data_IF_262134149530
#
_entry.id   IF_262134149530
#
_cell.length_a   1.000
_cell.length_b   1.000
_cell.length_c   1.000
_cell.angle_alpha   90.00
_cell.angle_beta   90.00
_cell.angle_gamma   90.00
#
_symmetry.space_group_name_H-M   'P 1'
#
loop_
_entity.id
_entity.type
_entity.pdbx_description
1 polymer ?
#
# COMPACT_ATOMS: atom_id res chain seq x y z
N UNK A 1 8.91 -7.81 13.07
CA UNK A 1 10.54 -8.42 12.74
C UNK A 1 10.91 -8.51 10.77
N UNK A 2 10.03 -8.56 10.09
CA UNK A 2 10.80 -7.90 8.58
C UNK A 2 11.62 -6.77 9.19
N UNK A 3 10.65 -5.60 9.24
CA UNK A 3 11.38 -4.49 8.96
C UNK A 3 12.47 -4.23 10.22
N UNK A 4 12.57 -4.66 11.29
CA UNK A 4 13.47 -4.93 12.40
C UNK A 4 15.12 -5.11 11.32
N UNK A 5 14.73 -6.39 11.01
CA UNK A 5 15.66 -6.97 9.85
C UNK A 5 16.31 -5.86 8.49
N UNK A 6 15.46 -5.15 7.83
CA UNK A 6 15.88 -4.25 6.68
C UNK A 6 16.58 -3.20 7.37
N UNK A 7 16.23 -2.76 9.02
CA UNK A 7 16.95 -1.35 9.39
C UNK A 7 18.43 -2.08 9.74
N UNK A 8 18.34 -3.15 9.89
CA UNK A 8 19.53 -3.67 10.76
C UNK A 8 20.74 -3.63 9.52
N UNK A 9 20.15 -4.44 8.38
CA UNK A 9 20.62 -4.72 7.41
C UNK A 9 21.58 -3.11 6.15
N UNK A 10 20.07 -2.08 6.78
CA UNK A 10 20.93 -0.56 6.59
C UNK A 10 22.02 -0.09 7.18
N UNK A 11 22.07 -0.40 8.59
CA UNK A 11 22.89 -0.26 9.63
C UNK A 11 24.26 -0.65 9.17
N UNK A 12 24.64 -2.25 8.89
CA UNK A 12 25.61 -2.83 8.02
C UNK A 12 26.27 -2.35 6.59
N UNK A 13 24.87 -2.23 5.67
CA UNK A 13 25.61 -2.06 4.64
C UNK A 13 26.12 -0.01 4.73
N UNK A 14 25.66 0.50 5.79
CA UNK A 14 26.34 1.76 6.06
C UNK A 14 27.38 1.81 6.65
N UNK A 15 27.88 0.85 7.48
CA UNK A 15 28.74 0.47 8.27
C UNK A 15 30.25 -0.32 7.20
N UNK A 16 29.82 -0.80 6.13
CA UNK A 16 30.88 -1.43 5.54
C UNK A 16 30.59 -2.91 5.72
N UNK A 17 30.07 -3.10 7.09
CA UNK A 17 29.94 -4.51 7.64
C UNK A 17 29.69 -6.19 6.83
N UNK A 18 30.60 -7.00 6.18
CA UNK A 18 29.74 -7.78 5.16
C UNK A 18 30.25 -8.62 6.04
N UNK A 19 31.32 -9.39 7.28
CA UNK A 19 31.46 -10.12 7.52
C UNK A 19 29.98 -10.82 8.34
N UNK A 20 29.64 -12.36 7.93
CA UNK A 20 28.08 -12.56 8.57
C UNK A 20 28.46 -13.23 9.85
N UNK A 21 29.53 -13.59 10.42
CA UNK A 21 29.68 -13.34 11.83
C UNK A 21 29.38 -11.96 12.93
N UNK A 22 30.15 -10.97 12.02
CA UNK A 22 29.88 -9.99 12.67
C UNK A 22 28.28 -9.66 12.80
N UNK A 23 27.65 -9.80 11.51
CA UNK A 23 25.70 -9.32 11.95
C UNK A 23 25.23 -10.42 12.61
N UNK A 24 25.74 -11.78 12.99
CA UNK A 24 25.09 -12.55 13.56
C UNK A 24 25.61 -11.88 15.44
N UNK A 25 26.95 -11.95 15.45
CA UNK A 25 26.67 -11.38 16.74
C UNK A 25 25.99 -9.65 17.07
N UNK A 26 25.97 -9.11 16.60
CA UNK A 26 25.26 -7.90 16.51
C UNK A 26 23.64 -8.13 16.92
N UNK A 27 23.09 -9.08 16.06
CA UNK A 27 21.70 -9.48 16.28
C UNK A 27 20.93 -10.05 17.01
N UNK A 28 22.40 -11.33 17.89
CA UNK A 28 22.42 -12.16 18.90
C UNK A 28 22.27 -11.12 20.33
N UNK A 29 22.80 -9.91 20.35
CA UNK A 29 23.01 -9.09 20.84
C UNK A 29 21.84 -8.40 21.23
N UNK A 30 21.06 -8.47 20.75
CA UNK A 30 19.58 -7.82 20.40
C UNK A 30 18.56 -8.37 21.23
N UNK A 31 18.77 -9.47 21.27
CA UNK A 31 17.42 -10.25 21.27
C UNK A 31 16.95 -10.42 22.77
N UNK A 32 15.42 -10.34 22.41
CA UNK A 32 14.49 -10.13 23.92
C UNK A 32 14.78 -12.13 24.40
N UNK A 33 14.22 -11.93 25.45
CA UNK A 33 13.36 -12.86 25.90
C UNK A 33 12.38 -14.23 25.35
N UNK A 34 11.58 -13.70 24.53
CA UNK A 34 10.36 -14.08 23.33
C UNK A 34 11.20 -14.77 22.42
N UNK A 35 12.32 -14.12 21.87
CA UNK A 35 13.10 -14.44 20.50
C UNK A 35 14.16 -15.51 21.03
N UNK A 36 14.89 -15.41 22.22
CA UNK A 36 15.88 -16.38 23.58
C UNK A 36 14.62 -17.51 22.97
N UNK A 37 13.39 -17.62 23.44
CA UNK A 37 12.80 -18.88 23.48
C UNK A 37 12.38 -19.76 22.67
N UNK A 38 12.25 -19.14 21.20
CA UNK A 38 12.05 -19.30 19.58
C UNK A 38 13.06 -20.69 19.21
N UNK A 39 14.18 -20.48 19.71
CA UNK A 39 15.77 -20.34 19.26
C UNK A 39 16.40 -21.25 19.92
N UNK A 40 17.12 -22.33 18.63
CA UNK A 40 17.67 -23.80 19.30
C UNK A 40 19.26 -23.31 19.22
N UNK A 41 19.85 -23.90 20.11
CA UNK A 41 21.22 -23.06 19.81
C UNK A 41 22.05 -23.73 19.19
N UNK A 42 21.89 -24.74 17.90
CA UNK A 42 22.19 -24.81 16.68
C UNK A 42 21.96 -24.11 15.34
N UNK A 43 21.09 -23.13 16.03
CA UNK A 43 20.33 -21.78 14.88
C UNK A 43 21.93 -20.81 15.29
N UNK A 44 22.77 -20.91 15.78
CA UNK A 44 23.71 -19.57 16.55
C UNK A 44 25.46 -19.89 15.97
N UNK A 45 25.13 -21.09 14.98
CA UNK A 45 26.51 -21.88 15.02
C UNK A 45 27.57 -20.61 14.03
N UNK A 46 28.17 -20.06 14.93
CA UNK A 46 29.01 -18.69 14.17
C UNK A 46 30.31 -19.29 13.30
N UNK A 47 30.14 -20.97 13.01
CA UNK A 47 30.91 -21.45 11.74
C UNK A 47 30.28 -21.46 10.27
N UNK A 48 28.92 -21.47 10.59
CA UNK A 48 28.50 -21.72 9.33
C UNK A 48 28.98 -19.82 9.07
N UNK A 49 28.93 -20.32 7.19
CA UNK A 49 29.30 -19.16 6.18
C UNK A 49 28.28 -18.23 5.82
N UNK A 50 27.28 -19.28 6.53
CA UNK A 50 25.65 -18.55 5.77
C UNK A 50 25.11 -17.72 7.43
N UNK A 51 25.70 -17.76 8.30
CA UNK A 51 25.22 -17.79 9.94
C UNK A 51 24.13 -16.58 10.08
N UNK A 52 24.55 -15.33 9.50
CA UNK A 52 23.37 -14.31 9.56
C UNK A 52 22.36 -14.88 8.96
N UNK A 53 22.29 -15.04 7.89
CA UNK A 53 21.49 -15.73 6.85
C UNK A 53 20.36 -16.88 7.68
N UNK A 54 20.90 -18.12 8.02
CA UNK A 54 20.36 -18.88 8.31
C UNK A 54 19.81 -18.57 9.74
N UNK A 55 20.19 -17.84 10.56
CA UNK A 55 19.26 -17.33 11.70
C UNK A 55 18.40 -16.31 11.60
N UNK A 56 18.18 -15.36 10.22
CA UNK A 56 17.65 -14.53 9.68
C UNK A 56 16.16 -15.13 9.64
N UNK A 57 16.19 -16.25 8.62
CA UNK A 57 15.43 -17.12 8.23
C UNK A 57 14.58 -17.53 9.28
N UNK A 58 15.15 -18.49 10.31
CA UNK A 58 15.14 -19.16 11.52
C UNK A 58 14.02 -18.44 12.62
N UNK A 59 14.64 -17.41 12.46
CA UNK A 59 13.99 -15.89 13.41
C UNK A 59 12.65 -15.59 12.43
N UNK A 60 12.54 -15.56 11.20
CA UNK A 60 10.91 -14.74 10.41
C UNK A 60 10.38 -15.93 10.46
N UNK A 61 10.60 -17.32 10.30
CA UNK A 61 10.00 -18.42 10.50
C UNK A 61 9.61 -18.82 11.91
N UNK A 62 10.15 -18.60 12.92
CA UNK A 62 9.70 -19.42 14.57
C UNK A 62 9.55 -18.19 15.15
N UNK A 63 9.67 -17.22 15.17
CA UNK A 63 8.72 -15.84 15.63
C UNK A 63 8.13 -15.21 15.44
N UNK A 64 7.41 -15.51 14.33
CA UNK A 64 6.27 -15.44 13.38
C UNK A 64 5.23 -16.15 14.37
N UNK A 65 4.31 -14.94 14.38
CA UNK A 65 2.72 -15.60 14.99
C UNK A 65 2.28 -16.50 14.29
N UNK A 66 1.55 -17.89 14.90
CA UNK A 66 0.90 -18.84 13.62
C UNK A 66 -0.22 -18.36 12.90
N UNK A 67 -0.65 -18.90 11.87
CA UNK A 67 -1.71 -18.02 10.87
C UNK A 67 -3.02 -17.61 11.44
N UNK A 68 -3.45 -18.46 12.92
CA UNK A 68 -4.81 -18.41 12.93
C UNK A 68 -4.86 -17.27 14.13
N UNK A 69 -3.71 -16.92 15.24
CA UNK A 69 -2.86 -15.88 15.79
C UNK A 69 -2.88 -15.00 15.43
N UNK A 70 -2.83 -14.79 13.94
CA UNK A 70 -2.71 -13.53 13.31
C UNK A 70 -3.93 -13.16 12.90
N UNK A 71 -4.84 -13.99 12.18
CA UNK A 71 -6.73 -13.93 11.76
C UNK A 71 -6.89 -13.06 13.73
N UNK A 72 -6.85 -13.69 14.14
CA UNK A 72 -7.41 -13.55 16.00
C UNK A 72 -6.62 -11.77 16.07
N UNK A 73 -6.05 -11.75 16.22
CA UNK A 73 -5.11 -10.41 16.32
C UNK A 73 -5.88 -9.48 15.17
N UNK A 74 -6.02 -9.71 14.06
CA UNK A 74 -6.91 -9.07 12.45
C UNK A 74 -8.45 -8.57 13.07
N UNK A 75 -9.10 -9.50 13.19
CA UNK A 75 -10.43 -9.89 14.22
C UNK A 75 -10.14 -8.67 15.03
N UNK A 76 -9.72 -8.80 15.94
CA UNK A 76 -9.42 -7.99 17.51
C UNK A 76 -9.54 -6.68 17.08
N UNK A 77 -8.30 -6.34 15.98
CA UNK A 77 -8.02 -4.59 15.77
C UNK A 77 -9.43 -4.63 14.87
N UNK A 78 -9.68 -5.10 14.08
CA UNK A 78 -11.04 -5.02 13.80
C UNK A 78 -12.04 -4.43 14.59
N UNK A 79 -12.24 -5.12 16.24
CA UNK A 79 -13.70 -4.86 16.73
C UNK A 79 -12.84 -3.72 17.64
N UNK A 80 -12.00 -3.00 17.36
CA UNK A 80 -11.66 -1.30 17.95
C UNK A 80 -12.96 -0.23 17.82
N UNK A 81 -13.13 -0.43 17.11
CA UNK A 81 -14.42 0.74 16.56
C UNK A 81 -14.64 1.09 14.77
N UNK A 82 -14.73 2.46 14.07
CA UNK A 82 -14.64 2.69 13.20
C UNK A 82 -13.14 2.93 12.53
N UNK A 83 -12.76 1.62 11.92
CA UNK A 83 -11.08 1.47 11.39
C UNK A 83 -11.20 2.08 9.71
N UNK A 84 -10.76 3.22 9.29
CA UNK A 84 -11.26 3.38 7.76
C UNK A 84 -10.58 1.85 7.16
N UNK A 85 -11.17 2.47 5.97
CA UNK A 85 -10.78 1.18 4.87
C UNK A 85 -9.40 1.26 4.76
N UNK A 86 -8.46 1.92 5.03
CA UNK A 86 -7.05 1.94 4.18
C UNK A 86 -6.16 1.33 5.53
N UNK A 87 -6.48 1.95 6.80
CA UNK A 87 -6.06 1.01 8.17
C UNK A 87 -6.23 -0.22 8.01
N UNK A 88 -7.37 -0.82 7.83
CA UNK A 88 -8.02 -1.81 8.03
C UNK A 88 -7.15 -2.91 6.59
N UNK A 89 -6.70 -2.34 5.19
CA UNK A 89 -6.03 -3.17 4.09
C UNK A 89 -4.66 -3.20 4.82
N UNK A 90 -3.91 -2.32 5.47
CA UNK A 90 -2.70 -1.93 5.85
C UNK A 90 -2.32 -3.13 6.46
N UNK A 91 -3.54 -3.31 7.59
CA UNK A 91 -4.01 -4.10 8.79
C UNK A 91 -3.56 -5.55 8.11
N UNK A 92 -4.42 -5.71 7.52
CA UNK A 92 -4.31 -7.32 6.61
C UNK A 92 -3.14 -7.72 5.83
N UNK A 93 -2.57 -6.58 5.14
CA UNK A 93 -1.43 -6.91 4.52
C UNK A 93 -0.53 -7.38 5.24
N UNK A 94 -0.18 -6.84 6.43
CA UNK A 94 0.70 -7.37 7.78
C UNK A 94 0.63 -8.12 8.35
N UNK A 95 -0.89 -8.74 8.51
CA UNK A 95 -1.25 -10.34 8.91
C UNK A 95 -1.04 -11.25 8.08
N UNK A 96 -0.79 -11.00 6.35
CA UNK A 96 -1.22 -12.25 5.58
C UNK A 96 -0.11 -12.27 5.07
N UNK A 97 0.89 -11.12 4.88
CA UNK A 97 2.01 -10.78 3.57
C UNK A 97 2.43 -11.87 3.05
N UNK A 98 3.10 -13.20 3.51
CA UNK A 98 2.96 -14.45 3.38
C UNK A 98 2.36 -15.19 2.91
N UNK A 99 1.15 -15.53 3.31
CA UNK A 99 0.78 -17.02 3.30
C UNK A 99 -0.44 -17.61 2.46
N UNK A 100 -0.88 -16.63 1.21
CA UNK A 100 -2.08 -16.57 0.09
C UNK A 100 -1.37 -16.29 -1.16
N UNK A 101 -2.57 -16.94 -2.31
CA UNK A 101 -2.39 -16.90 -3.30
C UNK A 101 -3.55 -15.78 -3.53
N UNK A 102 -2.86 -14.52 -4.16
CA UNK A 102 -3.72 -13.37 -4.42
C UNK A 102 -5.08 -13.29 -4.63
N UNK A 103 -5.82 -14.10 -5.12
CA UNK A 103 -7.41 -13.91 -4.81
C UNK A 103 -7.97 -14.01 -3.85
N UNK A 104 -7.57 -15.28 -2.79
CA UNK A 104 -8.48 -15.90 -1.68
C UNK A 104 -8.01 -14.45 -0.82
N UNK A 105 -6.71 -13.60 -1.41
CA UNK A 105 -6.73 -12.37 -0.14
C UNK A 105 -7.57 -11.19 -0.13
N UNK A 106 -8.25 -10.90 -1.77
CA UNK A 106 -8.90 -9.82 -2.05
C UNK A 106 -10.16 -10.15 -1.59
N UNK A 107 -10.62 -11.35 -1.75
CA UNK A 107 -12.21 -11.58 -1.15
C UNK A 107 -12.49 -11.25 0.68
N UNK A 108 -11.64 -11.48 0.97
CA UNK A 108 -11.06 -11.74 2.97
C UNK A 108 -10.75 -9.92 2.65
N UNK A 109 -10.04 -9.38 2.05
CA UNK A 109 -9.70 -7.35 1.86
C UNK A 109 -10.96 -6.94 1.87
N UNK A 110 -11.66 -7.43 0.66
CA UNK A 110 -13.18 -6.74 0.54
C UNK A 110 -14.09 -6.78 1.50
N UNK A 111 -13.97 -8.22 2.64
CA UNK A 111 -15.45 -8.24 3.17
C UNK A 111 -14.84 -7.69 4.14
N UNK A 112 -13.80 -7.39 4.66
CA UNK A 112 -13.49 -6.35 5.80
C UNK A 112 -13.73 -5.08 5.82
N UNK A 113 -13.39 -4.64 4.42
CA UNK A 113 -13.41 -3.28 4.44
C UNK A 113 -15.55 -3.01 4.25
N UNK A 114 -16.26 -3.91 3.74
CA UNK A 114 -17.04 -3.56 4.03
C UNK A 114 -18.13 -3.79 5.08
N UNK A 115 -17.91 -4.74 5.86
CA UNK A 115 -17.93 -4.87 7.24
C UNK A 115 -18.13 -3.47 8.36
N UNK A 116 -17.09 -2.59 7.64
CA UNK A 116 -16.47 -1.49 9.06
C UNK A 116 -17.16 -0.27 7.87
N UNK A 117 -17.82 -0.41 6.85
CA UNK A 117 -18.24 0.71 5.98
C UNK A 117 -19.50 1.18 7.03
N UNK A 118 -20.11 2.48 6.73
CA UNK A 118 -20.88 2.90 7.11
C UNK A 118 -22.63 2.84 6.15
N UNK A 119 -23.28 2.67 6.77
CA UNK A 119 -24.77 1.78 6.07
C UNK A 119 -24.75 2.34 4.61
N UNK A 120 -24.35 3.40 4.28
CA UNK A 120 -24.31 4.14 3.07
C UNK A 120 -23.30 4.15 2.19
N UNK A 121 -22.07 3.52 2.55
CA UNK A 121 -21.42 3.04 2.05
C UNK A 121 -21.36 1.75 1.78
N UNK A 122 -21.71 1.16 2.86
CA UNK A 122 -21.56 -0.58 2.70
C UNK A 122 -22.80 -1.02 2.01
N UNK A 123 -23.88 -0.55 1.36
CA UNK A 123 -24.62 -1.09 0.58
C UNK A 123 -24.18 -0.47 -1.04
N UNK A 124 -23.16 0.54 -1.34
CA UNK A 124 -22.32 0.75 -2.85
C UNK A 124 -21.26 -0.67 -2.84
N UNK A 125 -20.43 -0.64 -1.48
CA UNK A 125 -19.42 -1.93 -1.67
C UNK A 125 -20.11 -2.92 -2.17
N UNK A 126 -21.31 -3.87 -1.19
CA UNK A 126 -21.90 -4.86 -1.71
C UNK A 126 -21.83 -5.34 -2.87
N UNK A 127 -22.31 -4.01 -3.45
CA UNK A 127 -22.37 -4.30 -5.40
C UNK A 127 -21.96 -4.32 -5.88
N UNK A 128 -20.21 -3.93 -5.71
CA UNK A 128 -18.66 -3.95 -6.57
C UNK A 128 -18.06 -4.95 -6.20
N UNK A 129 -18.93 -6.52 -5.62
CA UNK A 129 -17.81 -7.06 -4.92
C UNK A 129 -17.09 -8.65 -5.93
N UNK A 130 -17.41 -8.46 -7.49
CA UNK A 130 -17.42 -8.38 -8.57
C UNK A 130 -16.39 -8.24 -9.39
N UNK A 131 -16.00 -6.29 -9.01
CA UNK A 131 -15.62 -5.79 -10.27
C UNK A 131 -13.31 -6.14 -9.58
N UNK A 132 -12.05 -5.76 -10.02
CA UNK A 132 -11.13 -5.76 -9.78
C UNK A 132 -10.80 -5.32 -8.54
N UNK A 133 -10.24 -5.44 -7.62
CA UNK A 133 -9.46 -5.10 -6.30
C UNK A 133 -8.98 -3.31 -6.32
N UNK A 134 -8.44 -3.65 -7.32
CA UNK A 134 -7.72 -2.42 -7.53
C UNK A 134 -9.19 -1.15 -7.93
N UNK A 135 -10.10 -1.54 -8.58
CA UNK A 135 -11.47 -0.51 -8.57
C UNK A 135 -12.02 -0.80 -7.57
N UNK A 136 -11.95 -1.91 -6.73
CA UNK A 136 -12.79 -1.56 -5.77
C UNK A 136 -12.37 -0.81 -4.55
N UNK A 137 -10.93 -0.78 -4.50
CA UNK A 137 -10.06 0.14 -3.91
C UNK A 137 -10.10 2.03 -4.21
N UNK A 138 -10.62 1.93 -5.60
CA UNK A 138 -11.11 3.81 -6.01
C UNK A 138 -12.06 3.72 -5.62
N UNK A 139 -13.26 3.04 -5.71
CA UNK A 139 -14.13 3.43 -5.26
C UNK A 139 -14.49 3.52 -3.50
N UNK A 140 -13.81 2.33 -2.79
CA UNK A 140 -13.26 2.81 -1.34
C UNK A 140 -12.86 4.22 -1.01
N UNK A 141 -12.02 4.83 -2.02
CA UNK A 141 -11.14 5.98 -1.84
C UNK A 141 -12.33 6.70 -2.23
N UNK A 142 -12.79 7.26 -2.95
CA UNK A 142 -13.55 8.18 -3.38
C UNK A 142 -14.77 8.63 -2.61
N UNK A 143 -14.86 7.36 -1.73
CA UNK A 143 -16.30 7.45 -0.85
C UNK A 143 -15.73 8.12 0.50
N UNK A 144 -14.50 8.01 0.78
CA UNK A 144 -14.25 8.20 2.52
C UNK A 144 -13.32 9.36 2.07
N UNK A 145 -12.54 9.67 1.44
CA UNK A 145 -11.99 10.82 0.63
C UNK A 145 -11.92 12.17 -0.47
N UNK A 146 -13.40 11.95 -0.45
CA UNK A 146 -14.00 13.34 -1.07
C UNK A 146 -13.52 14.79 -0.83
N UNK A 147 -12.76 15.36 -1.20
CA UNK A 147 -12.28 16.95 -0.62
C UNK A 147 -13.87 17.68 -1.22
N UNK A 148 -13.95 18.31 0.18
CA UNK A 148 -14.77 19.39 0.06
C UNK A 148 -15.27 20.02 -1.18
N UNK A 149 -15.95 19.94 -2.22
CA UNK A 149 -16.05 20.66 -3.03
C UNK A 149 -17.65 21.05 -2.89
N UNK A 150 -17.92 22.30 -2.21
CA UNK A 150 -18.92 22.96 -1.80
C UNK A 150 -19.18 23.38 -3.67
N UNK A 151 -20.34 22.64 -4.40
CA UNK A 151 -21.11 23.57 -5.09
C UNK A 151 -22.12 23.90 -5.47
N UNK A 152 -22.41 25.09 -4.84
CA UNK A 152 -23.64 26.13 -4.85
C UNK A 152 -23.68 26.09 -6.83
N UNK A 153 -24.88 25.61 -7.37
CA UNK A 153 -24.75 25.75 -8.73
C UNK A 153 -25.37 26.98 -9.19
N UNK A 154 -24.05 27.27 -10.19
CA UNK A 154 -24.70 28.19 -11.17
C UNK A 154 -23.82 28.10 -12.29
N UNK A 155 -25.15 27.80 -13.18
CA UNK A 155 -24.30 27.57 -14.81
C UNK A 155 -23.10 28.57 -15.27
N UNK A 156 -22.03 28.45 -15.77
CA UNK A 156 -21.30 29.13 -16.64
C UNK A 156 -19.99 28.12 -17.33
N UNK A 157 -19.65 28.54 -18.60
CA UNK A 157 -19.20 27.76 -19.02
C UNK A 157 -18.11 26.72 -18.45
N UNK A 158 -17.44 25.59 -19.21
CA UNK A 158 -16.69 24.54 -18.74
C UNK A 158 -15.90 25.00 -18.85
N UNK A 159 -14.68 25.14 -17.78
CA UNK A 159 -13.46 25.31 -17.22
C UNK A 159 -13.03 24.15 -17.83
N UNK A 160 -12.00 23.70 -19.07
CA UNK A 160 -11.43 22.38 -18.83
C UNK A 160 -10.19 22.40 -17.89
N UNK A 161 -10.39 21.00 -17.33
CA UNK A 161 -9.41 21.00 -16.32
C UNK A 161 -8.07 20.82 -15.99
N UNK A 162 -7.54 21.28 -15.22
CA UNK A 162 -5.87 21.44 -15.61
C UNK A 162 -5.01 20.19 -15.77
N UNK A 163 -5.76 18.91 -15.59
CA UNK A 163 -5.40 17.87 -15.98
C UNK A 163 -5.61 17.58 -17.67
N UNK A 164 -6.42 18.07 -18.24
CA UNK A 164 -7.05 18.21 -19.61
C UNK A 164 -6.05 19.22 -20.39
N UNK A 165 -5.38 20.26 -20.04
CA UNK A 165 -4.04 20.99 -20.82
C UNK A 165 -2.87 20.83 -20.71
N UNK A 166 -2.39 21.15 -21.89
CA UNK A 166 -0.70 20.69 -22.23
C UNK A 166 -0.02 22.12 -21.43
N UNK A 167 1.29 21.72 -21.11
CA UNK A 167 1.89 22.58 -20.30
C UNK A 167 2.13 24.00 -20.47
N UNK A 168 1.71 24.27 -21.91
CA UNK A 168 1.61 25.47 -22.60
C UNK A 168 0.43 26.05 -22.00
N UNK A 169 -0.42 25.42 -22.47
CA UNK A 169 -2.24 25.95 -22.62
C UNK A 169 -2.44 26.09 -21.31
N UNK A 170 -1.87 25.27 -20.00
CA UNK A 170 -1.89 25.77 -19.05
C UNK A 170 -1.71 26.90 -18.36
N UNK A 171 -0.03 27.23 -19.18
CA UNK A 171 0.54 28.71 -18.74
C UNK A 171 0.00 29.79 -19.44
N UNK A 172 -0.09 29.61 -20.90
CA UNK A 172 -0.11 30.44 -21.75
C UNK A 172 -1.71 30.89 -22.28
N UNK A 173 -2.76 29.70 -21.77
CA UNK A 173 -4.09 29.85 -22.62
C UNK A 173 -4.50 29.60 -24.10
N UNK A 174 -5.49 30.54 -24.47
CA UNK A 174 -5.93 29.94 -25.43
C UNK A 174 -4.66 30.67 -26.91
N UNK A 175 -3.58 31.66 -26.45
CA UNK A 175 -2.68 32.23 -27.03
C UNK A 175 -1.13 31.16 -27.05
N UNK A 176 -1.33 30.12 -26.35
CA UNK A 176 -0.01 29.37 -26.63
C UNK A 176 0.31 29.02 -27.87
N UNK A 177 1.46 29.52 -28.44
CA UNK A 177 1.73 29.27 -29.95
C UNK A 177 2.70 27.67 -30.52
N UNK A 178 3.60 27.62 -29.20
CA UNK A 178 4.40 25.99 -29.38
C UNK A 178 3.77 25.19 -28.56
N UNK A 179 2.90 24.28 -29.07
CA UNK A 179 1.96 23.57 -28.29
C UNK A 179 2.19 22.13 -29.08
N UNK A 180 3.53 21.69 -28.11
CA UNK A 180 4.04 20.19 -28.86
C UNK A 180 3.19 19.12 -29.32
N UNK A 181 2.15 18.89 -28.75
CA UNK A 181 1.00 17.72 -28.78
C UNK A 181 -0.14 18.08 -28.98
N UNK A 182 -0.82 18.51 -30.31
CA UNK A 182 -1.60 18.66 -30.98
C UNK A 182 -2.66 17.42 -30.63
N UNK A 183 -2.08 16.07 -30.89
CA UNK A 183 -3.45 15.33 -30.97
C UNK A 183 -3.71 14.47 -29.59
N UNK A 184 -3.42 15.33 -28.26
CA UNK A 184 -3.55 15.06 -27.16
C UNK A 184 -4.22 16.18 -26.51
N UNK A 185 -3.58 17.02 -26.57
CA UNK A 185 -4.33 19.11 -26.31
C UNK A 185 -5.75 19.07 -27.18
N UNK A 186 -6.61 19.03 -25.89
CA UNK A 186 -8.14 19.50 -26.07
C UNK A 186 -7.96 21.04 -26.92
N UNK A 187 -7.55 21.87 -26.72
CA UNK A 187 -7.22 23.13 -27.04
C UNK A 187 -7.28 22.91 -28.44
N UNK A 188 -6.16 22.57 -28.71
CA UNK A 188 -5.72 22.11 -30.50
C UNK A 188 -7.01 21.41 -31.26
N UNK A 189 -7.49 20.35 -30.32
CA UNK A 189 -8.37 19.63 -30.82
C UNK A 189 -9.87 20.07 -31.30
N UNK A 190 -10.34 21.19 -30.42
CA UNK A 190 -11.44 21.97 -30.59
C UNK A 190 -11.54 22.97 -31.67
N UNK A 191 -9.80 23.59 -31.65
CA UNK A 191 -9.54 24.77 -32.92
C UNK A 191 -9.33 24.33 -34.07
N UNK A 192 -8.68 22.76 -34.27
CA UNK A 192 -9.16 22.01 -35.36
C UNK A 192 -10.85 21.64 -36.50
N UNK A 193 -11.65 21.46 -35.16
CA UNK A 193 -13.10 21.10 -35.37
C UNK A 193 -13.31 22.86 -35.74
N UNK A 194 -12.77 23.53 -35.58
CA UNK A 194 -13.42 24.85 -36.20
C UNK A 194 -12.24 25.30 -36.91
N UNK A 195 -12.02 25.20 -38.73
CA UNK A 195 -12.06 26.13 -39.24
C UNK A 195 -11.95 25.63 -40.64
N UNK A 196 -11.60 25.85 -41.89
CA UNK A 196 -12.52 27.42 -42.21
C UNK A 196 -13.48 26.50 -43.27
N UNK A 197 -14.32 27.10 -43.59
CA UNK A 197 -15.04 27.39 -44.83
C UNK A 197 -14.50 27.23 -46.02
#
# INVERSE_FOLDING_TARGET
MKDWFRQAEAQFAYKGITSERTKLYYVTSCWDSSIKRNLREEDKDPADPEAYQTIKRVILTRCRPPAYARVERFIESLDTGFIDPITADAAFRVAFEDDTPEVALDNLRRYSIIQHAPPSAKALLQGSFSVPFDNFMDLVTSLYFKPQISVNASSTRPKLDKKQLCFYHQRFGAKARNCLMPDICMVTKNAIATGPQ
#
